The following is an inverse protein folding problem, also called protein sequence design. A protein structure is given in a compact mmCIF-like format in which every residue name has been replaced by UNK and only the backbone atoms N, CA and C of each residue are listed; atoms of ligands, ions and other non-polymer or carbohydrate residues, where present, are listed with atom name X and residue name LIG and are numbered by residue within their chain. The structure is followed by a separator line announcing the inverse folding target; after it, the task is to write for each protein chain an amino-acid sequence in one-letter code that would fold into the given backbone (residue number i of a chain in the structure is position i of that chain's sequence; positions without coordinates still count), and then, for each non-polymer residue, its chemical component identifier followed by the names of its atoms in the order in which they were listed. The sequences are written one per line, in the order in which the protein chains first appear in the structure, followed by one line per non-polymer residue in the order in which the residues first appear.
data_IF_625125827625
#
_entry.id   IF_625125827625
#
_cell.length_a   1.000
_cell.length_b   1.000
_cell.length_c   1.000
_cell.angle_alpha   90.00
_cell.angle_beta   90.00
_cell.angle_gamma   90.00
#
_symmetry.space_group_name_H-M   'P 1'
#
loop_
_entity.id
_entity.type
_entity.pdbx_description
1 polymer ?
#
# COMPACT_ATOMS: atom_id res chain seq x y z
N UNK A 1 -43.52 -19.83 20.81
CA UNK A 1 -43.72 -21.32 19.89
C UNK A 1 -42.79 -21.16 18.52
N UNK A 2 -41.30 -21.52 19.13
CA UNK A 2 -40.27 -22.54 19.38
C UNK A 2 -39.10 -21.66 19.80
N UNK A 3 -38.71 -21.77 20.96
CA UNK A 3 -37.35 -21.29 21.88
C UNK A 3 -36.27 -22.65 21.02
N UNK A 4 -35.63 -22.34 20.51
CA UNK A 4 -34.19 -23.52 20.01
C UNK A 4 -32.89 -23.22 21.26
N UNK A 5 -32.87 -24.26 21.89
CA UNK A 5 -32.08 -24.09 23.18
C UNK A 5 -30.69 -24.32 22.11
N UNK A 6 -29.57 -23.47 22.15
CA UNK A 6 -28.24 -23.84 21.88
C UNK A 6 -27.48 -24.39 22.58
N UNK A 7 -26.53 -25.66 22.53
CA UNK A 7 -25.64 -26.29 23.33
C UNK A 7 -24.72 -25.73 23.97
N UNK A 8 -24.66 -25.53 25.15
CA UNK A 8 -23.34 -24.68 25.54
C UNK A 8 -22.37 -25.78 25.61
N UNK A 9 -20.98 -25.18 24.91
CA UNK A 9 -19.87 -26.53 25.06
C UNK A 9 -19.29 -25.90 25.31
N UNK A 10 -19.14 -27.08 27.33
CA UNK A 10 -18.13 -26.95 28.22
C UNK A 10 -17.15 -27.55 28.03
N UNK A 11 -15.59 -27.00 27.33
CA UNK A 11 -14.72 -27.00 27.05
C UNK A 11 -13.91 -27.10 28.31
N UNK A 12 -14.02 -27.84 28.72
CA UNK A 12 -13.58 -28.38 30.07
C UNK A 12 -12.23 -28.77 30.04
N UNK A 13 -11.61 -27.69 29.73
CA UNK A 13 -9.24 -27.69 28.99
C UNK A 13 -8.76 -28.38 30.59
N UNK A 14 -8.97 -29.74 30.70
CA UNK A 14 -7.91 -30.30 32.01
C UNK A 14 -6.54 -29.72 31.51
N UNK A 15 -6.46 -29.13 32.40
CA UNK A 15 -4.98 -28.76 32.99
C UNK A 15 -4.52 -30.55 33.57
N UNK A 16 -3.06 -30.62 33.43
CA UNK A 16 -2.28 -31.94 33.30
C UNK A 16 -2.12 -31.48 34.55
N UNK A 17 -2.85 -31.63 36.11
CA UNK A 17 -2.15 -31.97 37.22
C UNK A 17 -1.00 -32.63 37.19
N UNK A 18 0.15 -31.50 37.28
CA UNK A 18 1.66 -31.94 37.39
C UNK A 18 1.80 -32.44 38.70
N UNK A 19 1.29 -33.34 39.31
CA UNK A 19 1.64 -33.85 40.12
C UNK A 19 3.31 -34.35 40.73
N UNK A 20 3.61 -33.41 41.49
CA UNK A 20 4.71 -32.68 41.94
C UNK A 20 5.23 -34.26 42.52
N UNK A 21 5.44 -35.04 41.59
CA UNK A 21 6.17 -36.35 42.40
C UNK A 21 7.46 -35.59 42.99
N UNK A 22 7.47 -34.99 44.43
CA UNK A 22 8.47 -35.02 45.30
C UNK A 22 9.18 -36.46 45.33
N UNK A 23 9.64 -37.36 44.15
CA UNK A 23 10.72 -38.55 44.27
C UNK A 23 11.66 -38.02 44.95
N UNK A 24 11.46 -38.58 46.31
CA UNK A 24 12.78 -39.04 47.56
C UNK A 24 13.34 -39.60 46.84
N UNK A 25 14.35 -39.69 46.43
CA UNK A 25 15.17 -40.57 46.08
C UNK A 25 16.52 -40.27 46.99
N UNK A 26 15.70 -41.74 47.61
CA UNK A 26 16.56 -42.25 48.94
C UNK A 26 18.40 -42.13 48.90
N UNK A 27 19.23 -41.19 49.43
CA UNK A 27 20.12 -41.17 49.39
C UNK A 27 21.01 -41.83 49.93
N UNK A 28 20.58 -43.26 49.32
CA UNK A 28 21.86 -44.82 49.12
C UNK A 28 22.82 -44.09 49.66
N UNK A 29 23.39 -44.24 50.45
CA UNK A 29 25.03 -44.16 51.13
C UNK A 29 25.71 -44.83 50.32
N UNK A 30 26.86 -44.71 49.58
CA UNK A 30 27.84 -45.47 48.97
C UNK A 30 28.68 -46.24 49.77
N UNK A 31 28.40 -47.16 48.81
CA UNK A 31 28.91 -48.47 50.05
C UNK A 31 30.50 -48.58 50.20
N UNK A 32 31.29 -48.87 51.07
CA UNK A 32 32.41 -48.85 51.89
C UNK A 32 33.47 -49.21 50.79
N UNK A 33 33.81 -48.48 49.54
CA UNK A 33 34.86 -48.61 48.65
C UNK A 33 36.22 -48.97 49.46
N UNK A 34 36.53 -49.85 50.05
CA UNK A 34 38.08 -50.33 50.39
C UNK A 34 39.00 -50.19 49.36
N UNK A 35 39.77 -48.90 49.29
CA UNK A 35 41.11 -48.18 48.43
C UNK A 35 42.06 -49.06 48.65
N UNK A 36 42.46 -50.11 47.52
CA UNK A 36 43.96 -50.49 47.61
C UNK A 36 44.80 -49.55 46.80
N UNK A 37 45.59 -48.90 47.78
CA UNK A 37 46.55 -47.82 46.83
C UNK A 37 47.91 -48.54 46.78
N UNK A 38 47.86 -48.63 45.37
CA UNK A 38 49.26 -48.56 44.19
C UNK A 38 49.84 -47.43 44.55
N UNK A 39 51.12 -47.77 44.79
CA UNK A 39 51.67 -46.08 44.78
C UNK A 39 51.31 -44.97 43.43
N UNK A 40 51.40 -45.75 42.29
CA UNK A 40 51.12 -44.55 41.41
C UNK A 40 49.55 -44.22 41.38
N UNK A 41 48.78 -44.31 41.69
CA UNK A 41 47.11 -44.63 41.18
C UNK A 41 46.83 -43.25 42.22
N UNK A 42 47.48 -42.63 42.96
CA UNK A 42 47.10 -41.64 43.81
C UNK A 42 47.02 -40.31 43.48
N UNK A 43 47.30 -40.09 42.18
CA UNK A 43 47.56 -39.03 41.74
C UNK A 43 46.50 -38.41 40.64
N UNK A 44 45.97 -39.68 39.78
CA UNK A 44 45.14 -39.86 38.62
C UNK A 44 43.89 -39.92 39.40
N UNK A 45 43.73 -40.89 40.46
CA UNK A 45 42.37 -40.72 41.53
C UNK A 45 42.03 -39.22 41.87
N UNK A 46 43.14 -38.51 42.25
CA UNK A 46 42.85 -36.90 43.22
C UNK A 46 42.43 -36.25 41.84
N UNK A 47 42.85 -36.38 41.13
CA UNK A 47 42.53 -35.42 39.06
C UNK A 47 40.89 -36.07 39.02
N UNK A 48 40.67 -37.05 39.12
CA UNK A 48 39.65 -37.80 38.47
C UNK A 48 38.48 -37.37 39.64
N UNK A 49 38.66 -37.55 40.87
CA UNK A 49 37.66 -36.79 42.15
C UNK A 49 37.57 -35.00 42.13
N UNK A 50 38.89 -34.35 41.39
CA UNK A 50 38.65 -32.51 41.05
C UNK A 50 37.53 -32.71 39.99
N UNK A 51 38.22 -33.45 38.63
CA UNK A 51 36.98 -33.11 37.57
C UNK A 51 35.06 -33.85 37.85
N UNK A 52 35.24 -34.86 39.24
CA UNK A 52 34.17 -35.18 39.07
C UNK A 52 33.48 -33.82 40.03
N UNK A 53 34.13 -33.36 41.06
CA UNK A 53 33.78 -31.91 41.77
C UNK A 53 33.39 -30.90 40.72
N UNK A 54 34.38 -30.66 39.54
CA UNK A 54 34.11 -29.57 39.07
C UNK A 54 33.25 -29.16 37.84
N UNK A 55 32.66 -30.68 37.88
CA UNK A 55 31.77 -30.96 36.68
C UNK A 55 30.27 -31.22 37.23
N UNK A 56 30.56 -31.39 38.56
CA UNK A 56 28.99 -31.87 39.65
C UNK A 56 28.74 -30.08 39.75
N UNK A 57 29.83 -29.00 40.44
CA UNK A 57 29.47 -27.47 40.30
C UNK A 57 29.04 -27.04 38.89
N UNK A 58 29.30 -27.20 37.72
CA UNK A 58 29.01 -27.19 36.66
C UNK A 58 27.32 -27.41 36.29
N UNK A 59 27.19 -28.40 36.65
CA UNK A 59 25.87 -29.33 36.59
C UNK A 59 24.69 -28.79 37.22
N UNK A 60 24.95 -28.38 38.58
CA UNK A 60 23.92 -27.82 39.46
C UNK A 60 24.30 -26.07 39.02
N UNK A 61 25.25 -25.08 38.47
CA UNK A 61 24.77 -23.94 37.93
C UNK A 61 23.99 -24.03 36.82
N UNK A 62 23.90 -25.26 36.10
CA UNK A 62 23.15 -24.69 34.83
C UNK A 62 21.84 -25.32 35.06
N UNK A 63 21.39 -26.31 35.90
CA UNK A 63 19.79 -26.55 36.45
C UNK A 63 19.61 -25.36 37.43
N UNK A 64 20.39 -24.61 37.33
CA UNK A 64 19.87 -23.22 38.41
C UNK A 64 19.54 -22.28 37.40
N UNK A 65 20.20 -21.97 36.58
CA UNK A 65 19.79 -21.09 35.14
C UNK A 65 18.75 -21.95 34.28
N UNK A 66 18.75 -22.98 33.81
CA UNK A 66 17.27 -23.85 33.26
C UNK A 66 16.36 -23.74 34.37
N UNK A 67 16.39 -23.55 35.76
CA UNK A 67 14.80 -23.17 36.67
C UNK A 67 14.49 -21.67 36.59
N UNK A 68 15.85 -20.94 36.08
CA UNK A 68 15.34 -19.62 36.16
C UNK A 68 14.92 -19.22 34.54
N UNK A 69 15.36 -19.72 33.89
CA UNK A 69 14.64 -19.64 32.26
C UNK A 69 13.27 -20.22 32.55
N UNK A 70 12.96 -21.07 32.99
CA UNK A 70 11.65 -21.58 32.92
C UNK A 70 10.44 -20.59 33.64
N UNK A 71 11.56 -20.01 34.89
CA UNK A 71 10.48 -19.06 35.58
C UNK A 71 10.33 -18.05 34.90
N UNK A 72 10.78 -17.31 33.71
CA UNK A 72 10.67 -16.46 33.02
C UNK A 72 9.92 -16.86 31.69
N UNK A 73 10.41 -18.10 31.66
CA UNK A 73 8.93 -18.38 30.24
C UNK A 73 7.51 -18.51 30.99
N UNK A 74 7.27 -19.37 32.07
CA UNK A 74 6.30 -19.38 32.24
C UNK A 74 5.74 -17.62 32.60
N UNK A 75 6.42 -16.74 33.19
CA UNK A 75 5.57 -15.41 33.11
C UNK A 75 5.09 -14.71 31.78
N UNK A 76 6.42 -15.07 30.76
CA UNK A 76 5.89 -14.72 29.72
C UNK A 76 4.21 -15.26 28.57
N UNK A 77 3.83 -16.80 29.24
CA UNK A 77 3.22 -17.13 29.05
C UNK A 77 2.19 -16.47 29.84
N UNK A 78 1.96 -16.16 31.23
CA UNK A 78 1.19 -15.23 31.68
C UNK A 78 0.83 -13.86 30.96
N UNK A 79 1.94 -13.35 30.79
CA UNK A 79 1.60 -12.10 30.18
C UNK A 79 0.80 -11.85 28.42
N UNK A 80 1.38 -13.15 27.89
CA UNK A 80 0.82 -13.22 26.63
C UNK A 80 -0.60 -14.21 26.75
N UNK A 81 -1.04 -14.79 27.70
CA UNK A 81 -2.08 -15.08 27.86
C UNK A 81 -3.19 -13.91 28.54
N UNK A 82 -2.47 -12.85 29.01
CA UNK A 82 -3.27 -11.27 29.19
C UNK A 82 -3.45 -10.68 27.99
N UNK A 83 -2.44 -10.53 26.83
CA UNK A 83 -2.38 -9.94 25.90
C UNK A 83 -3.45 -10.42 24.80
N UNK A 84 -3.67 -11.67 25.04
CA UNK A 84 -4.59 -12.30 24.12
C UNK A 84 -5.80 -11.85 24.67
N UNK A 85 -6.24 -12.06 25.76
CA UNK A 85 -7.57 -11.33 26.60
C UNK A 85 -8.14 -10.00 26.51
N UNK A 86 -6.91 -8.94 26.94
CA UNK A 86 -6.70 -7.21 26.21
C UNK A 86 -7.00 -7.28 24.57
N UNK A 87 -7.09 -8.17 23.45
CA UNK A 87 -6.92 -8.76 22.11
C UNK A 87 -8.32 -8.76 22.20
N UNK A 88 -8.84 -9.71 22.32
CA UNK A 88 -10.40 -10.27 22.38
C UNK A 88 -11.22 -9.27 22.95
N UNK A 89 -10.98 -8.32 24.01
CA UNK A 89 -11.62 -7.31 24.41
C UNK A 89 -11.57 -6.14 23.47
N UNK A 90 -10.97 -5.89 23.15
CA UNK A 90 -10.50 -4.83 22.17
C UNK A 90 -11.63 -5.01 20.57
N UNK A 91 -11.61 -6.57 20.15
CA UNK A 91 -12.45 -6.86 18.87
C UNK A 91 -13.80 -7.26 18.99
N UNK A 92 -14.10 -7.41 20.46
CA UNK A 92 -15.48 -7.17 20.77
C UNK A 92 -16.06 -5.64 20.48
N UNK A 93 -15.06 -4.99 21.03
CA UNK A 93 -15.41 -3.45 21.68
C UNK A 93 -16.02 -2.80 19.83
N UNK A 94 -14.58 -3.37 19.27
CA UNK A 94 -14.77 -2.65 17.84
C UNK A 94 -16.24 -3.32 17.10
N UNK A 95 -16.75 -4.54 17.00
CA UNK A 95 -17.84 -4.98 16.57
C UNK A 95 -18.81 -4.14 16.69
N UNK A 96 -18.97 -3.88 18.80
CA UNK A 96 -19.62 -3.19 19.12
C UNK A 96 -19.97 -1.94 18.45
N UNK A 97 -18.69 -1.08 18.18
CA UNK A 97 -18.65 0.15 17.67
C UNK A 97 -19.32 0.29 16.24
N UNK A 98 -18.64 -0.43 15.39
CA UNK A 98 -19.34 -1.44 13.96
C UNK A 98 -20.85 -1.42 13.66
N UNK A 99 -21.18 -2.34 14.80
CA UNK A 99 -22.73 -2.59 14.46
C UNK A 99 -23.57 -1.00 14.88
N UNK A 100 -22.70 -0.36 15.66
CA UNK A 100 -23.63 0.99 16.56
C UNK A 100 -23.41 1.91 14.96
N UNK A 101 -22.07 2.08 13.96
CA UNK A 101 -22.14 2.77 13.41
C UNK A 101 -23.33 2.26 11.96
N UNK A 102 -23.16 1.31 11.63
CA UNK A 102 -24.10 0.74 11.01
C UNK A 102 -25.26 0.94 11.20
N UNK A 103 -25.75 0.84 12.50
CA UNK A 103 -27.40 1.27 12.87
C UNK A 103 -27.75 3.02 12.58
N UNK A 104 -26.82 3.53 12.93
CA UNK A 104 -27.14 5.39 12.69
C UNK A 104 -26.86 5.36 10.76
N UNK A 105 -26.04 4.88 10.07
CA UNK A 105 -25.92 4.94 8.74
C UNK A 105 -27.17 5.09 8.34
N UNK A 106 -27.70 3.59 8.50
CA UNK A 106 -29.00 2.94 8.51
C UNK A 106 -30.34 4.22 8.66
N UNK A 107 -30.31 4.60 9.99
CA UNK A 107 -30.89 5.54 10.01
C UNK A 107 -30.78 6.98 9.25
N UNK A 108 -29.84 7.36 8.91
CA UNK A 108 -29.51 8.58 8.03
C UNK A 108 -29.94 8.29 6.66
N UNK A 109 -29.90 6.74 6.35
CA UNK A 109 -30.46 6.72 5.21
C UNK A 109 -31.87 6.68 4.95
N UNK A 110 -32.66 6.17 5.99
CA UNK A 110 -33.80 6.05 6.29
C UNK A 110 -34.80 7.73 6.20
N UNK A 111 -34.04 8.95 6.81
CA UNK A 111 -33.97 9.66 6.79
C UNK A 111 -33.94 10.72 5.44
N UNK A 112 -33.08 10.32 4.80
CA UNK A 112 -33.03 10.91 3.13
C UNK A 112 -33.56 10.61 2.92
N UNK A 113 -34.26 9.24 2.92
CA UNK A 113 -35.19 9.01 1.62
C UNK A 113 -36.63 9.50 1.92
N UNK A 114 -37.13 9.82 3.06
CA UNK A 114 -38.15 10.54 3.84
C UNK A 114 -37.80 12.07 3.04
N UNK A 115 -36.97 12.37 3.53
CA UNK A 115 -36.54 14.05 3.13
C UNK A 115 -36.67 14.19 1.75
N UNK A 116 -36.30 13.25 0.72
CA UNK A 116 -35.99 13.02 -0.62
C UNK A 116 -37.80 13.10 -1.33
N UNK A 117 -38.67 12.05 -0.87
CA UNK A 117 -39.86 11.90 -0.92
C UNK A 117 -40.54 13.30 -0.50
N UNK A 118 -40.36 14.04 0.07
CA UNK A 118 -40.92 15.57 0.44
C UNK A 118 -40.42 16.67 -0.65
N UNK A 119 -39.30 16.64 -0.79
CA UNK A 119 -38.74 17.37 -1.81
C UNK A 119 -39.28 17.02 -3.25
N UNK A 120 -39.79 15.47 -3.48
CA UNK A 120 -40.43 15.66 -4.59
C UNK A 120 -42.20 15.59 -4.72
N UNK A 121 -42.24 15.89 -4.05
CA UNK A 121 -43.98 15.75 -3.67
C UNK A 121 -43.99 17.43 -3.83
N UNK A 122 -43.06 18.22 -2.90
CA UNK A 122 -43.14 19.73 -3.25
C UNK A 122 -42.96 19.92 -4.67
N UNK A 123 -41.92 19.45 -5.20
CA UNK A 123 -41.41 19.98 -6.64
C UNK A 123 -42.91 19.60 -7.68
N UNK A 124 -43.79 18.44 -7.43
CA UNK A 124 -44.95 18.18 -7.91
C UNK A 124 -46.33 19.05 -7.71
N UNK A 125 -46.00 19.78 -6.64
CA UNK A 125 -47.04 20.86 -6.48
C UNK A 125 -46.69 21.94 -6.99
N UNK A 126 -45.38 22.53 -6.84
CA UNK A 126 -44.90 23.83 -7.57
C UNK A 126 -44.77 23.44 -8.98
N UNK A 127 -44.76 22.43 -9.87
CA UNK A 127 -44.68 22.11 -11.73
C UNK A 127 -46.33 22.43 -11.70
N UNK A 128 -47.47 21.96 -10.75
CA UNK A 128 -48.92 21.96 -10.69
C UNK A 128 -49.01 23.42 -10.75
N UNK A 129 -48.66 24.28 -9.67
CA UNK A 129 -49.00 25.42 -9.66
C UNK A 129 -49.09 26.45 -11.05
N UNK A 130 -47.00 26.22 -11.43
CA UNK A 130 -46.46 26.70 -12.38
C UNK A 130 -47.40 26.58 -13.68
N UNK A 131 -47.99 25.37 -13.49
CA UNK A 131 -49.07 24.58 -14.94
C UNK A 131 -50.28 25.77 -14.94
N UNK A 132 -50.96 25.67 -13.61
CA UNK A 132 -51.96 26.52 -13.39
C UNK A 132 -52.28 28.07 -13.54
N UNK A 133 -51.12 28.96 -13.39
CA UNK A 133 -50.79 30.68 -13.64
C UNK A 133 -50.26 30.34 -14.92
N UNK A 134 -49.74 29.85 -15.85
CA UNK A 134 -49.79 29.62 -17.38
C UNK A 134 -51.07 29.19 -18.19
N UNK A 135 -51.86 28.71 -17.71
CA UNK A 135 -53.00 28.41 -18.55
C UNK A 135 -53.82 29.89 -18.12
N UNK A 136 -54.06 30.54 -16.72
CA UNK A 136 -54.58 31.68 -16.35
C UNK A 136 -54.29 32.85 -17.35
N UNK A 137 -52.59 32.94 -17.45
CA UNK A 137 -52.49 33.92 -18.15
C UNK A 137 -52.85 33.62 -19.68
N UNK A 138 -52.90 32.42 -19.90
CA UNK A 138 -53.13 32.25 -22.09
C UNK A 138 -55.10 32.61 -21.61
N UNK A 139 -55.40 32.26 -20.78
CA UNK A 139 -56.87 33.06 -20.65
C UNK A 139 -57.33 34.01 -20.76
N UNK A 140 -56.54 34.89 -20.06
CA UNK A 140 -56.69 36.71 -19.55
C UNK A 140 -55.93 37.48 -21.06
N UNK A 141 -54.88 36.55 -21.88
CA UNK A 141 -54.72 37.21 -23.44
C UNK A 141 -55.93 36.88 -24.63
N UNK A 142 -56.57 35.64 -24.25
CA UNK A 142 -57.82 35.37 -25.06
C UNK A 142 -58.78 36.28 -24.87
N UNK A 143 -59.16 36.44 -23.82
CA UNK A 143 -60.43 37.04 -23.87
C UNK A 143 -60.44 39.03 -24.32
N UNK A 144 -58.78 39.14 -24.65
CA UNK A 144 -58.90 41.22 -24.41
C UNK A 144 -58.82 41.57 -26.29
N UNK A 145 -59.11 40.53 -26.93
CA UNK A 145 -58.32 41.12 -28.55
C UNK A 145 -59.74 40.64 -29.13
N UNK A 146 -60.67 41.66 -28.44
CA UNK A 146 -61.68 41.98 -29.77
C UNK A 146 -61.34 43.28 -30.66
N UNK A 147 -61.05 43.17 -32.11
CA UNK A 147 -61.04 44.59 -32.80
C UNK A 147 -59.82 44.91 -33.32
N UNK A 148 -58.84 44.83 -33.61
CA UNK A 148 -58.53 45.90 -34.78
C UNK A 148 -57.71 44.96 -35.85
N UNK A 149 -58.37 44.94 -37.47
CA UNK A 149 -57.72 44.51 -38.48
C UNK A 149 -56.65 45.60 -39.09
N UNK A 150 -55.28 44.80 -39.15
CA UNK A 150 -54.22 45.77 -39.63
C UNK A 150 -53.03 44.79 -40.51
N UNK A 151 -53.18 45.17 -41.70
CA UNK A 151 -53.15 44.75 -42.99
C UNK A 151 -51.68 44.83 -42.55
N UNK A 152 -50.65 43.92 -43.52
CA UNK A 152 -49.08 44.32 -44.09
C UNK A 152 -47.70 43.14 -43.45
N UNK A 153 -48.15 42.30 -44.75
CA UNK A 153 -46.99 42.37 -45.90
C UNK A 153 -45.23 42.63 -45.41
N UNK A 154 -44.77 41.95 -44.94
CA UNK A 154 -43.22 42.08 -46.12
C UNK A 154 -42.86 40.70 -45.94
N UNK A 155 -42.02 40.20 -47.43
CA UNK A 155 -40.92 39.56 -46.94
C UNK A 155 -39.95 39.39 -46.30
N UNK A 156 -39.06 38.55 -46.51
CA UNK A 156 -37.51 37.99 -46.50
C UNK A 156 -37.19 36.59 -46.41
N UNK A 157 -37.53 35.70 -47.51
CA UNK A 157 -36.14 35.32 -48.41
C UNK A 157 -34.87 34.49 -47.49
N UNK A 158 -34.63 33.35 -47.40
CA UNK A 158 -33.80 32.39 -48.06
C UNK A 158 -32.33 33.15 -47.93
N UNK A 159 -31.17 32.83 -46.72
CA UNK A 159 -30.32 32.63 -46.84
C UNK A 159 -29.43 31.32 -46.18
N UNK A 160 -29.02 30.15 -46.69
CA UNK A 160 -27.55 29.87 -46.14
C UNK A 160 -26.61 29.38 -45.20
N UNK A 161 -26.72 28.34 -44.68
CA UNK A 161 -25.30 27.73 -44.27
C UNK A 161 -25.47 26.09 -44.17
N UNK A 162 -24.14 25.73 -45.93
CA UNK A 162 -23.66 24.67 -45.41
C UNK A 162 -22.38 24.28 -44.73
N UNK A 163 -22.76 23.33 -44.06
CA UNK A 163 -21.66 22.50 -42.78
C UNK A 163 -20.60 21.89 -43.91
N UNK A 164 -19.11 22.41 -43.80
CA UNK A 164 -18.18 22.21 -44.33
C UNK A 164 -17.82 20.56 -43.90
N UNK A 165 -17.54 19.87 -44.54
CA UNK A 165 -16.92 18.48 -44.75
C UNK A 165 -15.24 18.93 -44.41
N UNK A 166 -14.52 18.62 -43.80
CA UNK A 166 -13.08 18.34 -43.41
C UNK A 166 -12.85 16.92 -43.21
N UNK A 167 -11.91 16.92 -44.72
CA UNK A 167 -11.07 15.84 -44.70
C UNK A 167 -9.81 15.92 -43.81
N UNK A 168 -9.66 15.51 -43.37
CA UNK A 168 -8.11 15.44 -42.76
C UNK A 168 -7.24 13.69 -42.55
N UNK A 169 -6.99 13.13 -43.84
CA UNK A 169 -5.48 12.58 -43.75
C UNK A 169 -4.51 12.49 -43.55
N UNK A 170 -4.51 11.60 -42.55
CA UNK A 170 -3.82 10.72 -41.51
C UNK A 170 -2.93 10.03 -42.27
N UNK A 171 -1.47 10.31 -42.51
CA UNK A 171 -0.41 9.95 -43.58
C UNK A 171 -0.18 8.99 -42.19
N UNK A 172 0.66 7.79 -43.33
CA UNK A 172 0.73 6.06 -42.90
C UNK A 172 2.58 6.43 -43.10
N UNK A 173 3.04 7.13 -42.41
CA UNK A 173 4.54 7.02 -42.51
C UNK A 173 4.90 5.93 -41.99
N UNK A 174 5.37 4.92 -42.76
CA UNK A 174 6.42 3.66 -42.70
C UNK A 174 7.81 4.27 -42.11
N UNK A 175 8.30 3.65 -41.00
CA UNK A 175 9.94 3.43 -40.91
C UNK A 175 9.96 2.48 -40.37
N UNK A 176 10.78 1.90 -41.63
CA UNK A 176 11.90 0.72 -41.53
C UNK A 176 12.80 0.98 -40.69
N UNK A 177 13.45 0.42 -39.54
CA UNK A 177 14.51 0.53 -39.28
C UNK A 177 15.18 -0.91 -38.68
N UNK A 178 16.03 -1.26 -39.78
CA UNK A 178 17.04 -2.40 -39.72
C UNK A 178 18.10 -2.10 -39.06
N UNK A 179 18.07 -2.62 -37.65
CA UNK A 179 19.63 -3.12 -37.05
C UNK A 179 20.51 -4.00 -37.21
N UNK A 180 21.56 -4.11 -37.90
CA UNK A 180 22.56 -5.33 -37.98
C UNK A 180 22.84 -5.70 -36.74
N UNK A 181 23.06 -7.19 -36.94
CA UNK A 181 23.59 -7.95 -35.60
C UNK A 181 24.80 -7.58 -35.73
N UNK A 182 25.62 -7.94 -34.09
CA UNK A 182 26.87 -8.00 -34.40
C UNK A 182 27.13 -9.26 -33.11
N UNK A 183 27.85 -10.44 -33.36
CA UNK A 183 28.30 -10.95 -32.62
C UNK A 183 29.37 -11.23 -31.74
N UNK A 184 29.33 -11.89 -30.17
CA UNK A 184 30.68 -12.57 -29.60
C UNK A 184 31.53 -11.68 -29.53
N UNK A 185 32.62 -11.97 -28.41
CA UNK A 185 33.37 -12.82 -28.01
C UNK A 185 33.73 -12.38 -26.49
N UNK A 186 33.25 -12.84 -25.30
CA UNK A 186 34.65 -13.74 -24.88
C UNK A 186 35.49 -13.97 -24.20
N UNK A 187 35.81 -13.62 -22.69
CA UNK A 187 36.81 -13.94 -21.95
C UNK A 187 36.92 -13.71 -20.80
N UNK A 188 36.54 -13.87 -19.55
CA UNK A 188 37.71 -14.82 -18.61
C UNK A 188 38.10 -15.00 -17.89
N UNK A 189 38.84 -15.31 -16.90
CA UNK A 189 39.43 -15.13 -15.85
C UNK A 189 39.77 -13.53 -15.09
N UNK A 190 39.84 -13.92 -13.90
CA UNK A 190 41.06 -13.92 -12.73
C UNK A 190 40.11 -14.00 -11.06
N UNK A 191 40.56 -15.13 -10.45
CA UNK A 191 40.72 -15.10 -8.92
C UNK A 191 40.93 -14.18 -7.96
N UNK A 192 40.08 -13.97 -6.80
CA UNK A 192 40.65 -13.42 -5.40
C UNK A 192 39.88 -14.72 -4.21
N UNK A 193 41.28 -15.19 -3.91
CA UNK A 193 41.09 -16.02 -2.74
C UNK A 193 41.02 -14.58 -1.12
N UNK A 194 40.09 -14.64 -0.14
CA UNK A 194 40.12 -13.96 0.50
C UNK A 194 39.18 -14.86 1.81
N UNK A 195 40.28 -15.24 3.04
CA UNK A 195 39.80 -16.35 3.75
C UNK A 195 39.04 -15.79 4.69
N UNK A 196 38.42 -16.88 5.27
CA UNK A 196 37.60 -17.42 6.73
C UNK A 196 37.57 -16.62 7.91
N UNK A 197 36.38 -15.78 8.21
CA UNK A 197 35.14 -15.98 8.85
C UNK A 197 36.37 -17.05 10.26
N UNK A 198 36.08 -16.11 11.42
CA UNK A 198 35.74 -16.68 12.48
C UNK A 198 34.97 -15.57 13.14
N UNK A 199 33.69 -14.94 13.25
CA UNK A 199 32.88 -14.13 13.93
C UNK A 199 31.74 -14.85 14.59
N UNK A 200 31.93 -15.19 16.06
CA UNK A 200 30.56 -15.63 16.91
C UNK A 200 29.88 -14.84 17.21
N UNK A 201 28.85 -14.77 16.28
CA UNK A 201 27.55 -13.96 16.21
C UNK A 201 26.23 -14.95 17.21
N UNK A 202 26.24 -14.51 18.77
CA UNK A 202 25.60 -14.89 19.17
C UNK A 202 24.43 -14.60 18.86
N UNK A 203 23.35 -15.49 18.19
CA UNK A 203 22.13 -15.76 17.64
C UNK A 203 20.97 -15.56 19.05
N UNK A 204 21.31 -13.94 19.61
CA UNK A 204 19.92 -13.34 19.99
C UNK A 204 18.23 -13.59 19.32
N UNK A 205 18.21 -14.82 20.28
CA UNK A 205 16.40 -14.77 20.30
C UNK A 205 15.61 -13.61 19.98
N UNK A 206 15.59 -13.09 18.84
CA UNK A 206 14.35 -11.78 18.91
C UNK A 206 13.45 -12.47 19.17
N UNK A 207 12.16 -12.99 20.02
CA UNK A 207 10.81 -13.09 20.24
C UNK A 207 10.44 -11.67 19.63
N UNK A 208 9.78 -12.32 18.62
CA UNK A 208 9.03 -11.18 17.65
C UNK A 208 7.83 -11.04 18.20
N UNK A 209 7.23 -10.75 18.80
CA UNK A 209 5.95 -10.79 19.45
C UNK A 209 4.86 -9.90 18.29
N UNK A 210 4.24 -10.99 17.58
CA UNK A 210 3.63 -10.36 16.38
C UNK A 210 3.12 -8.95 16.68
N UNK A 211 3.51 -7.76 16.16
CA UNK A 211 2.82 -6.57 16.23
C UNK A 211 1.96 -6.92 15.75
N UNK A 212 0.24 -6.19 16.25
CA UNK A 212 -0.87 -5.87 15.47
C UNK A 212 -0.58 -5.20 14.21
N UNK A 213 -0.73 -6.22 13.01
CA UNK A 213 -0.19 -5.36 11.39
C UNK A 213 -1.41 -4.41 11.34
N UNK A 214 -0.62 -3.37 11.83
CA UNK A 214 -1.43 -2.34 11.34
C UNK A 214 -0.93 -1.66 9.98
N UNK A 215 -2.25 -1.65 9.68
CA UNK A 215 -2.75 -1.73 7.85
C UNK A 215 -2.44 -0.24 7.71
N UNK A 216 -1.20 -0.37 6.29
CA UNK A 216 -0.71 1.18 6.15
C UNK A 216 -1.32 1.65 4.88
N UNK A 217 -3.20 1.83 5.01
CA UNK A 217 -3.60 2.45 4.15
C UNK A 217 -3.81 4.03 4.46
N UNK A 218 -4.23 4.50 3.21
CA UNK A 218 -4.24 5.80 3.48
C UNK A 218 -5.98 6.89 3.48
N UNK A 219 -6.22 7.34 4.13
CA UNK A 219 -7.15 8.28 4.41
C UNK A 219 -7.68 8.80 3.02
N UNK A 220 -8.50 8.88 1.90
CA UNK A 220 -8.83 9.90 0.84
C UNK A 220 -8.50 11.16 1.37
N UNK A 221 -7.73 11.95 0.64
CA UNK A 221 -7.39 12.98 0.72
C UNK A 221 -9.11 14.16 0.08
N UNK A 222 -9.90 14.56 1.46
CA UNK A 222 -11.14 14.71 1.14
C UNK A 222 -11.00 16.65 -0.15
N UNK A 223 -9.80 17.54 0.38
CA UNK A 223 -9.88 18.65 -0.54
C UNK A 223 -9.75 18.04 -1.83
N UNK A 224 -8.96 16.75 -2.42
CA UNK A 224 -9.07 16.66 -4.03
C UNK A 224 -10.97 16.67 -4.44
N UNK A 225 -11.80 16.68 -3.91
CA UNK A 225 -13.31 17.05 -3.79
C UNK A 225 -13.71 18.36 -4.31
N UNK A 226 -12.97 18.87 -4.25
CA UNK A 226 -12.82 20.47 -4.41
C UNK A 226 -12.85 20.74 -5.93
N UNK A 227 -11.96 20.13 -6.43
CA UNK A 227 -11.61 20.21 -8.03
C UNK A 227 -12.43 19.29 -8.74
N UNK A 228 -13.35 19.99 -9.89
CA UNK A 228 -14.32 19.13 -10.81
C UNK A 228 -13.35 18.48 -11.43
N UNK A 229 -11.95 18.40 -12.02
CA UNK A 229 -11.56 17.84 -12.47
C UNK A 229 -10.81 16.53 -11.70
N UNK A 230 -10.79 16.76 -10.83
CA UNK A 230 -10.35 15.97 -9.44
C UNK A 230 -11.07 14.66 -9.10
N UNK A 231 -12.65 15.07 -9.14
CA UNK A 231 -13.31 14.29 -9.48
C UNK A 231 -13.72 13.04 -10.27
N UNK A 232 -13.05 13.43 -11.36
CA UNK A 232 -13.20 12.55 -12.48
C UNK A 232 -12.27 11.54 -12.64
N UNK A 233 -11.00 12.10 -12.03
CA UNK A 233 -9.74 10.83 -12.16
C UNK A 233 -9.33 10.27 -10.88
N UNK A 234 -9.23 10.84 -9.80
CA UNK A 234 -8.64 10.67 -8.51
C UNK A 234 -9.05 10.20 -7.82
N UNK A 235 -10.50 9.90 -7.61
CA UNK A 235 -11.18 8.99 -7.07
C UNK A 235 -10.79 6.90 -7.37
N UNK A 236 -10.71 6.76 -9.05
CA UNK A 236 -9.99 5.54 -9.59
C UNK A 236 -8.41 5.57 -9.38
N UNK A 237 -8.03 6.92 -9.32
CA UNK A 237 -6.12 6.52 -9.44
C UNK A 237 -5.93 6.47 -8.19
N UNK A 238 -6.41 7.11 -7.22
CA UNK A 238 -6.06 6.48 -5.72
C UNK A 238 -6.52 5.19 -5.29
N UNK A 239 -7.79 4.91 -5.54
CA UNK A 239 -8.60 3.25 -5.19
C UNK A 239 -7.59 2.40 -5.81
N UNK A 240 -7.28 2.84 -7.22
CA UNK A 240 -5.92 1.76 -7.59
C UNK A 240 -4.38 1.50 -7.20
N UNK A 241 -4.34 2.37 -6.36
CA UNK A 241 -2.66 2.58 -6.04
C UNK A 241 -2.92 2.29 -4.67
N UNK A 242 -4.31 2.67 -3.42
CA UNK A 242 -4.19 2.71 -2.28
C UNK A 242 -4.03 1.21 -2.03
N UNK A 243 -2.87 0.53 -1.89
CA UNK A 243 -1.97 -0.75 -1.19
C UNK A 243 -1.63 -0.60 -0.58
N UNK A 244 -1.81 -1.76 0.67
CA UNK A 244 -0.71 -1.72 1.75
C UNK A 244 0.38 -3.18 1.40
N UNK A 245 1.41 -1.88 0.88
CA UNK A 245 3.06 -2.71 0.50
C UNK A 245 3.62 -2.22 1.80
N UNK A 246 3.49 -1.98 2.67
CA UNK A 246 4.41 -1.12 4.25
C UNK A 246 4.51 0.38 4.02
N UNK A 247 4.97 0.66 5.32
CA UNK A 247 5.30 2.02 5.41
C UNK A 247 5.94 3.16 4.71
N UNK A 248 7.05 2.95 4.09
CA UNK A 248 8.15 3.50 2.71
C UNK A 248 6.54 3.54 1.62
N UNK A 249 6.17 2.84 1.33
CA UNK A 249 5.17 2.86 -0.32
C UNK A 249 4.33 3.54 0.84
N UNK A 250 4.03 3.57 1.41
CA UNK A 250 3.17 5.12 2.24
C UNK A 250 3.37 5.97 2.12
N UNK A 251 4.49 6.42 2.49
CA UNK A 251 5.07 7.49 2.49
C UNK A 251 5.66 8.29 1.18
N UNK A 252 5.62 7.47 -0.34
CA UNK A 252 5.29 7.79 -1.60
C UNK A 252 4.50 8.19 -1.89
N UNK A 253 3.25 7.55 -1.58
CA UNK A 253 1.83 7.73 -1.94
C UNK A 253 1.74 9.51 -0.86
N UNK A 254 1.60 9.69 0.10
CA UNK A 254 1.27 10.92 0.73
C UNK A 254 2.59 11.88 -0.22
N UNK A 255 2.98 11.76 -0.50
CA UNK A 255 4.37 13.01 -1.10
C UNK A 255 3.65 12.86 -2.35
N UNK A 256 2.77 11.60 -2.99
CA UNK A 256 2.45 12.20 -4.36
C UNK A 256 1.21 13.11 -4.49
N UNK A 257 0.58 12.63 -3.15
CA UNK A 257 -0.73 13.27 -2.56
C UNK A 257 -0.81 14.72 -2.59
N UNK A 258 0.42 14.84 -1.76
CA UNK A 258 0.84 16.57 -1.73
C UNK A 258 1.45 16.99 -2.61
N UNK A 259 2.07 16.46 -3.77
CA UNK A 259 1.95 16.88 -4.94
C UNK A 259 1.14 17.54 -5.99
N UNK A 260 0.05 16.47 -6.01
CA UNK A 260 -0.88 16.89 -6.78
C UNK A 260 -1.94 17.55 -6.04
N UNK A 261 -1.93 17.79 -5.00
CA UNK A 261 -2.38 18.87 -4.31
C UNK A 261 -1.43 20.60 -4.56
N UNK A 262 -0.76 20.52 -4.52
CA UNK A 262 -0.06 21.98 -5.08
C UNK A 262 0.10 22.46 -6.41
N UNK A 263 -0.43 21.29 -7.45
CA UNK A 263 -0.69 21.75 -8.63
C UNK A 263 -2.89 21.44 -8.77
N UNK A 264 -3.23 22.08 -7.37
CA UNK A 264 -4.77 21.85 -7.67
C UNK A 264 -5.43 21.05 -7.94
N UNK A 265 -4.72 19.45 -8.05
CA UNK A 265 -5.08 18.59 -8.25
C UNK A 265 -5.78 18.45 -10.14
N UNK A 266 -5.31 19.22 -10.87
CA UNK A 266 -5.10 19.33 -12.26
C UNK A 266 -5.02 18.11 -13.19
N UNK A 267 -5.99 17.85 -13.91
CA UNK A 267 -5.76 16.43 -14.57
C UNK A 267 -4.86 16.62 -16.19
N UNK A 268 -4.16 17.25 -16.53
CA UNK A 268 -2.95 17.72 -17.09
C UNK A 268 -2.43 18.40 -16.78
N UNK A 269 -1.02 18.16 -16.00
CA UNK A 269 0.68 18.87 -16.48
C UNK A 269 1.49 18.13 -17.15
N UNK A 270 1.36 17.78 -18.20
CA UNK A 270 2.06 17.24 -19.50
C UNK A 270 1.85 15.96 -19.34
N UNK A 271 2.85 15.20 -19.93
CA UNK A 271 2.87 13.76 -19.56
C UNK A 271 4.79 13.38 -19.65
N UNK A 272 4.99 12.84 -18.59
CA UNK A 272 6.04 11.91 -18.36
C UNK A 272 6.99 11.19 -19.89
N UNK A 273 7.88 11.43 -20.10
CA UNK A 273 8.71 11.47 -21.36
C UNK A 273 8.69 9.75 -21.66
N UNK A 274 8.00 9.01 -22.67
CA UNK A 274 8.18 7.78 -23.29
C UNK A 274 9.46 7.10 -23.48
N UNK A 275 10.20 7.93 -23.76
CA UNK A 275 11.47 6.84 -23.87
C UNK A 275 12.08 6.27 -22.65
N UNK A 276 12.63 4.85 -23.34
CA UNK A 276 13.13 3.97 -21.97
C UNK A 276 11.51 3.16 -20.70
N UNK A 277 10.56 4.02 -21.25
CA UNK A 277 9.66 3.65 -19.98
C UNK A 277 9.03 1.71 -20.54
N UNK A 278 8.74 1.72 -19.32
CA UNK A 278 8.46 -0.10 -19.19
C UNK A 278 7.40 -0.59 -20.30
N UNK A 279 7.54 -1.54 -21.17
CA UNK A 279 6.05 -1.43 -22.07
C UNK A 279 5.06 -1.85 -21.54
N UNK A 280 4.48 -2.36 -20.24
CA UNK A 280 3.49 -2.58 -19.26
C UNK A 280 2.99 -1.59 -18.81
N UNK A 281 3.22 -0.39 -18.17
CA UNK A 281 3.28 1.27 -18.24
C UNK A 281 2.52 1.50 -19.34
N UNK A 282 3.50 1.59 -21.07
CA UNK A 282 2.51 1.62 -22.22
C UNK A 282 1.53 1.17 -22.44
N UNK A 283 1.37 -0.12 -22.06
CA UNK A 283 0.47 -1.04 -22.43
C UNK A 283 -0.87 -0.67 -21.90
N UNK A 284 -0.65 -0.60 -20.44
CA UNK A 284 -1.93 0.07 -19.56
C UNK A 284 -2.15 1.29 -19.55
N UNK A 285 -1.50 2.57 -19.99
CA UNK A 285 -1.76 4.10 -20.47
C UNK A 285 -2.34 3.55 -21.64
N UNK A 286 -2.37 3.15 -22.71
CA UNK A 286 -3.01 2.53 -23.94
C UNK A 286 -4.30 1.84 -23.76
N UNK A 287 -4.50 0.73 -23.35
CA UNK A 287 -5.67 0.04 -23.15
C UNK A 287 -6.89 0.32 -22.74
N UNK A 288 -6.38 1.33 -21.57
CA UNK A 288 -7.06 2.11 -20.66
C UNK A 288 -6.79 1.77 -18.66
N UNK A 289 -6.91 2.75 -18.73
CA UNK A 289 -5.69 2.50 -16.62
C UNK A 289 -7.09 1.64 -15.87
N UNK A 290 -8.03 1.70 -16.13
CA UNK A 290 -9.32 1.17 -14.45
C UNK A 290 -10.25 0.09 -15.65
N UNK A 291 -10.46 -0.40 -14.89
CA UNK A 291 -11.93 -1.42 -15.18
C UNK A 291 -13.28 -1.08 -15.73
N UNK A 292 -13.83 -1.31 -16.96
CA UNK A 292 -13.52 -2.74 -17.05
C UNK A 292 -12.23 -3.29 -18.52
N UNK A 293 -11.47 -2.03 -19.11
CA UNK A 293 -11.09 -1.70 -20.21
C UNK A 293 -9.80 -2.64 -19.76
N UNK A 294 -9.15 -2.21 -18.38
CA UNK A 294 -7.55 -2.36 -17.72
C UNK A 294 -7.71 -4.15 -17.01
N UNK A 295 -6.54 -4.70 -17.44
CA UNK A 295 -6.65 -6.21 -17.04
C UNK A 295 -5.05 -6.20 -16.14
N UNK A 296 -4.25 -4.75 -16.11
CA UNK A 296 -3.26 -4.35 -15.30
C UNK A 296 -1.97 -6.03 -16.07
N UNK A 297 -0.82 -5.73 -15.59
CA UNK A 297 0.20 -6.37 -16.18
C UNK A 297 0.31 -7.94 -15.35
N UNK A 298 0.74 -8.99 -15.76
CA UNK A 298 0.78 -10.00 -14.90
C UNK A 298 2.13 -10.44 -13.88
N UNK A 299 1.45 -9.81 -12.76
CA UNK A 299 3.21 -9.28 -12.13
C UNK A 299 3.18 -10.71 -11.16
N UNK A 300 3.67 -11.95 -11.69
CA UNK A 300 4.00 -12.97 -12.00
C UNK A 300 6.19 -12.84 -11.57
N UNK A 301 6.20 -13.77 -11.11
CA UNK A 301 7.77 -14.17 -11.12
C UNK A 301 8.29 -13.65 -12.18
N UNK A 302 7.78 -14.34 -13.56
CA UNK A 302 8.96 -13.77 -14.51
C UNK A 302 9.07 -11.63 -14.95
N UNK A 303 7.87 -11.47 -14.61
CA UNK A 303 7.69 -10.04 -14.46
C UNK A 303 8.84 -9.45 -13.89
N UNK A 304 8.92 -9.82 -12.39
CA UNK A 304 9.89 -9.39 -11.35
C UNK A 304 11.21 -9.45 -12.11
N UNK A 305 11.69 -9.96 -12.85
CA UNK A 305 13.13 -10.52 -13.30
C UNK A 305 13.44 -8.82 -14.42
N UNK A 306 12.75 -9.07 -14.98
CA UNK A 306 13.23 -7.70 -15.77
C UNK A 306 12.38 -6.34 -15.75
N UNK A 307 10.96 -6.44 -14.91
CA UNK A 307 10.20 -4.93 -15.13
C UNK A 307 11.55 -3.94 -13.58
N UNK A 308 11.87 -4.67 -12.91
CA UNK A 308 12.95 -3.24 -12.19
C UNK A 308 14.19 -2.89 -12.63
N UNK A 309 14.55 -3.82 -14.20
CA UNK A 309 15.41 -3.05 -14.55
C UNK A 309 15.11 -2.02 -15.47
N UNK A 310 14.37 -2.55 -16.47
CA UNK A 310 13.34 -1.61 -17.40
C UNK A 310 13.01 -0.10 -16.43
N UNK A 311 12.10 -0.24 -15.09
CA UNK A 311 11.90 0.96 -14.64
C UNK A 311 12.79 1.58 -14.20
N UNK A 312 13.76 1.00 -13.81
CA UNK A 312 15.44 1.93 -13.15
C UNK A 312 15.79 2.75 -14.62
N UNK A 313 15.96 2.03 -15.72
CA UNK A 313 16.40 2.26 -16.96
C UNK A 313 15.51 3.78 -17.38
N UNK A 314 13.86 3.61 -16.81
CA UNK A 314 12.93 4.75 -17.40
C UNK A 314 13.32 5.74 -16.66
N UNK A 315 13.63 5.67 -15.28
CA UNK A 315 13.73 6.54 -13.77
C UNK A 315 14.82 7.34 -14.17
N UNK A 316 16.20 7.03 -14.43
CA UNK A 316 17.27 7.53 -15.07
C UNK A 316 17.46 8.35 -16.52
N UNK A 317 16.71 7.88 -16.67
CA UNK A 317 16.27 8.95 -18.41
C UNK A 317 15.28 10.33 -17.62
N UNK A 318 14.33 9.95 -17.48
CA UNK A 318 13.61 11.28 -16.45
C UNK A 318 14.46 11.55 -15.82
N UNK A 319 15.80 11.36 -14.55
CA UNK A 319 15.97 12.23 -13.99
C UNK A 319 17.35 13.04 -14.61
N UNK A 320 17.80 12.32 -15.73
CA UNK A 320 18.96 12.70 -16.97
C UNK A 320 18.34 13.52 -17.92
N UNK A 321 17.30 13.56 -17.76
CA UNK A 321 16.08 14.38 -18.85
C UNK A 321 16.00 15.74 -17.69
N UNK A 322 16.22 15.64 -16.35
CA UNK A 322 15.84 16.71 -15.66
C UNK A 322 17.54 16.66 -15.35
N UNK A 323 18.56 18.31 -15.65
CA UNK A 323 19.57 18.59 -15.06
C UNK A 323 19.82 18.28 -13.42
N UNK A 324 19.95 17.56 -13.22
CA UNK A 324 20.21 17.15 -11.57
C UNK A 324 21.00 17.89 -10.75
N UNK A 325 19.82 18.39 -9.46
CA UNK A 325 20.38 19.41 -8.80
C UNK A 325 21.82 20.06 -8.34
N UNK A 326 22.99 19.39 -8.90
CA UNK A 326 24.46 20.04 -8.91
C UNK A 326 24.60 21.20 -9.22
N UNK A 327 23.81 22.13 -10.34
CA UNK A 327 24.12 23.14 -11.36
C UNK A 327 23.38 23.60 -11.74
N UNK A 328 22.04 23.11 -12.23
CA UNK A 328 20.86 24.09 -12.97
C UNK A 328 19.90 23.37 -12.55
N UNK A 329 19.00 24.27 -11.91
CA UNK A 329 17.48 23.90 -11.17
C UNK A 329 16.44 23.83 -12.18
N UNK A 330 16.70 22.60 -13.08
CA UNK A 330 16.00 22.47 -14.43
C UNK A 330 14.88 21.14 -13.95
N UNK A 331 13.72 20.99 -13.26
CA UNK A 331 12.52 20.07 -13.08
C UNK A 331 11.80 20.10 -13.84
N UNK A 332 12.06 20.68 -15.24
CA UNK A 332 10.51 20.60 -16.08
C UNK A 332 10.35 19.20 -16.29
N UNK A 333 11.19 18.55 -16.99
CA UNK A 333 10.76 16.93 -16.89
C UNK A 333 9.81 16.38 -16.22
N UNK A 334 10.25 16.50 -14.91
CA UNK A 334 9.56 16.16 -13.61
C UNK A 334 8.70 16.90 -13.27
N UNK A 335 8.09 17.82 -13.24
CA UNK A 335 6.96 18.79 -12.66
C UNK A 335 5.58 18.06 -13.66
N UNK A 336 5.77 16.65 -13.90
CA UNK A 336 4.17 16.12 -14.93
C UNK A 336 3.33 15.63 -13.87
N UNK A 337 2.14 16.36 -13.77
CA UNK A 337 0.95 16.10 -12.65
C UNK A 337 0.04 15.69 -13.29
N UNK A 338 -1.16 14.68 -12.24
CA UNK A 338 -2.51 14.11 -13.09
C UNK A 338 -1.82 13.02 -13.96
N UNK A 339 -2.76 12.23 -14.51
CA UNK A 339 -3.18 11.41 -14.55
C UNK A 339 -1.72 10.75 -15.99
N UNK A 340 -1.17 11.40 -15.85
CA UNK A 340 -0.41 10.84 -17.43
C UNK A 340 1.18 11.56 -16.65
N UNK A 341 1.62 12.30 -15.39
CA UNK A 341 2.30 12.38 -14.90
C UNK A 341 2.91 10.74 -13.95
N UNK A 342 3.33 11.86 -12.18
CA UNK A 342 4.12 10.86 -11.55
C UNK A 342 2.71 10.00 -11.13
N UNK A 343 1.39 9.67 -11.20
CA UNK A 343 0.89 8.61 -10.98
C UNK A 343 1.21 7.52 -11.78
N UNK A 344 1.72 8.02 -12.89
CA UNK A 344 2.42 6.44 -13.74
C UNK A 344 3.71 6.11 -12.95
N UNK A 345 4.15 6.84 -12.35
CA UNK A 345 6.16 6.09 -11.38
C UNK A 345 5.09 5.32 -10.25
N UNK A 346 4.33 6.05 -9.48
CA UNK A 346 3.38 5.28 -8.35
C UNK A 346 3.09 3.76 -9.18
N UNK A 347 2.44 3.80 -9.85
CA UNK A 347 1.43 2.35 -10.62
C UNK A 347 2.57 1.93 -10.85
N UNK A 348 4.02 2.12 -11.36
CA UNK A 348 5.23 1.19 -11.76
C UNK A 348 5.83 0.56 -10.50
N UNK A 349 5.87 1.07 -9.06
CA UNK A 349 6.20 1.02 -8.01
C UNK A 349 5.32 0.06 -7.08
N UNK A 350 3.97 0.40 -7.37
CA UNK A 350 3.21 -0.72 -6.83
C UNK A 350 3.07 -1.93 -7.35
N UNK A 351 2.84 -1.94 -8.94
CA UNK A 351 3.46 -3.35 -9.59
C UNK A 351 4.91 -4.28 -9.13
N UNK A 352 5.80 -3.54 -9.22
CA UNK A 352 7.23 -4.20 -8.14
C UNK A 352 6.66 -4.90 -6.76
N UNK A 353 5.89 -3.63 -6.15
CA UNK A 353 5.80 -4.23 -5.14
C UNK A 353 5.05 -5.31 -4.74
N UNK A 354 4.04 -5.85 -5.79
CA UNK A 354 3.23 -6.59 -5.81
C UNK A 354 3.79 -7.60 -6.14
N UNK A 355 4.55 -7.94 -6.97
CA UNK A 355 5.07 -9.08 -8.03
C UNK A 355 5.90 -9.63 -7.24
N UNK A 356 6.76 -8.80 -5.55
CA UNK A 356 7.81 -9.34 -5.52
C UNK A 356 7.05 -10.91 -4.15
N UNK A 357 5.43 -10.59 -3.68
CA UNK A 357 4.57 -11.64 -3.49
C UNK A 357 4.79 -12.51 -3.50
N UNK A 358 4.84 -12.97 -4.83
CA UNK A 358 5.16 -14.20 -5.88
C UNK A 358 6.73 -14.85 -5.79
N UNK A 359 7.81 -13.86 -4.87
CA UNK A 359 9.07 -14.79 -4.74
C UNK A 359 9.40 -15.34 -3.29
N UNK A 360 10.36 -16.33 -3.04
CA UNK A 360 10.53 -16.91 -1.76
C UNK A 360 11.70 -16.89 -1.90
N UNK A 361 12.45 -16.71 -0.30
CA UNK A 361 13.81 -17.25 -0.08
C UNK A 361 14.63 -15.98 -0.34
N UNK A 362 15.89 -16.12 -0.79
CA UNK A 362 16.31 -15.12 -1.08
C UNK A 362 16.26 -14.11 -2.13
N UNK A 363 15.35 -14.74 -3.23
CA UNK A 363 14.86 -13.71 -4.51
C UNK A 363 13.88 -12.81 -3.90
N UNK A 364 13.22 -13.40 -2.99
CA UNK A 364 12.13 -12.00 -1.98
C UNK A 364 12.76 -11.27 -1.40
N UNK A 365 13.90 -11.66 -0.62
CA UNK A 365 14.55 -10.51 0.32
C UNK A 365 15.56 -9.76 -0.78
N UNK A 366 16.30 -10.02 -1.73
CA UNK A 366 17.07 -9.42 -2.42
C UNK A 366 15.95 -8.45 -3.62
N UNK A 367 15.08 -8.57 -3.85
CA UNK A 367 14.21 -7.63 -4.26
C UNK A 367 13.60 -6.83 -4.04
N UNK A 368 12.87 -7.42 -2.56
CA UNK A 368 12.50 -6.28 -1.17
C UNK A 368 13.59 -5.16 -0.94
N UNK A 369 14.46 -5.31 -0.83
CA UNK A 369 16.12 -4.33 -1.01
C UNK A 369 16.10 -3.37 -1.67
N UNK A 370 16.43 -4.07 -3.14
CA UNK A 370 16.28 -3.45 -4.09
C UNK A 370 15.00 -2.82 -4.31
N UNK A 371 13.43 -2.83 -4.46
CA UNK A 371 12.27 -2.12 -4.35
C UNK A 371 12.46 -1.22 -3.12
N UNK A 372 13.07 -1.55 -1.89
CA UNK A 372 12.88 -0.28 -1.24
C UNK A 372 13.76 0.56 -1.31
N UNK A 373 15.15 0.63 -1.35
CA UNK A 373 16.24 1.39 -2.32
C UNK A 373 15.53 2.65 -3.24
N UNK A 374 15.08 2.08 -4.15
CA UNK A 374 14.31 2.35 -5.05
C UNK A 374 13.07 3.16 -5.01
N UNK A 375 12.30 2.73 -3.98
CA UNK A 375 10.97 3.74 -3.38
C UNK A 375 11.63 4.65 -2.78
N UNK A 376 12.81 4.79 -1.82
CA UNK A 376 13.14 5.85 -1.17
C UNK A 376 13.89 6.66 -2.01
N UNK A 377 14.78 6.46 -2.65
CA UNK A 377 14.83 6.76 -3.75
C UNK A 377 13.51 7.88 -4.81
N UNK A 378 13.11 7.81 -5.17
CA UNK A 378 11.99 8.25 -5.77
C UNK A 378 10.73 9.02 -5.18
N UNK A 379 10.68 8.67 -3.72
CA UNK A 379 10.26 9.31 -2.87
C UNK A 379 10.86 10.42 -2.15
N UNK A 380 12.17 10.71 -2.12
CA UNK A 380 13.44 11.74 -2.12
C UNK A 380 12.92 12.59 -2.86
N UNK A 381 13.42 12.08 -4.29
CA UNK A 381 12.85 13.30 -5.40
C UNK A 381 11.74 14.01 -5.29
N UNK A 382 10.94 13.17 -5.31
CA UNK A 382 9.61 13.87 -5.46
C UNK A 382 9.34 15.26 -4.22
N UNK A 383 10.01 14.70 -2.99
CA UNK A 383 9.87 15.41 -1.66
C UNK A 383 10.83 16.91 -1.84
N UNK A 384 11.94 16.59 -2.58
CA UNK A 384 13.04 17.76 -3.58
C UNK A 384 12.44 18.30 -4.40
N UNK A 385 11.50 18.12 -5.44
CA UNK A 385 10.60 18.95 -6.11
C UNK A 385 9.23 19.70 -5.34
N UNK A 386 8.59 19.00 -4.79
CA UNK A 386 7.85 19.30 -3.89
C UNK A 386 7.96 20.80 -3.41
N UNK A 387 9.64 20.80 -2.60
CA UNK A 387 10.24 21.93 -1.65
C UNK A 387 10.76 23.22 -2.57
N UNK A 388 10.88 22.21 -3.71
CA UNK A 388 11.22 23.42 -5.27
C UNK A 388 10.32 24.24 -5.16
N UNK A 389 8.65 23.77 -5.95
CA UNK A 389 7.95 24.41 -6.08
C UNK A 389 7.14 25.12 -5.40
N UNK A 390 7.03 25.16 -3.96
CA UNK A 390 7.10 25.48 -2.73
C UNK A 390 7.50 26.85 -2.84
N UNK A 391 9.20 27.05 -3.23
CA UNK A 391 9.88 27.78 -2.92
C UNK A 391 9.70 29.26 -4.55
N UNK A 392 9.58 28.05 -5.32
CA UNK A 392 9.03 28.94 -6.52
C UNK A 392 7.92 29.81 -6.23
N UNK A 393 6.64 29.29 -5.69
CA UNK A 393 5.47 30.03 -5.56
C UNK A 393 5.88 31.20 -4.29
N UNK A 394 6.84 30.71 -3.69
CA UNK A 394 6.55 32.21 -2.04
C UNK A 394 7.84 32.87 -3.37
N UNK A 395 8.87 32.95 -4.20
CA UNK A 395 9.28 34.19 -4.73
C UNK A 395 8.49 34.62 -5.64
N UNK A 396 7.35 33.92 -6.50
CA UNK A 396 6.63 34.88 -6.90
C UNK A 396 5.12 35.77 -6.00
N UNK A 397 5.21 35.32 -5.02
CA UNK A 397 4.66 35.79 -3.95
C UNK A 397 4.86 37.42 -3.67
N UNK A 398 5.98 37.42 -3.38
CA UNK A 398 6.63 38.88 -2.93
C UNK A 398 6.70 39.67 -4.63
N UNK A 399 6.22 40.92 -4.19
CA UNK A 399 5.81 41.73 -4.89
C UNK A 399 7.00 43.09 -4.74
#
# INVERSE_FOLDING_TARGET
MASASTPQANSKKRQPELEVIEDTIPFLFPQKVRLITQPGFGHELRQAQQTIADLRGQVAHWEWEERKARRRAMKLEDDLAKLMDERDGLVEELKQMQESENDEVQRLGDENITLFRRVSHSDIELQTLRDVVQALTLSEVTNGVSSIPGHLADTNKDEVSAHPSQDDDITQEGSDNEIPGHLVDANKDEVSAHPSQDDDITQKGSDNEAEPTTTHRLIYPLDALSSVEAEKWFPQAFGYVDVDLGPRYKDLLLKWIDFERIHQWEKTGGRLDKTERPKEITAWITEGRYAPRCKGPNVGADFVKTFPDDFRKWWDFLRSSSSLPQQNDDWTSLTKYGINGWFSIVVGMKWWGEGLKSLSGDGLRNGTEEWFAMITEVATTLDMLIKYLERERSSVAKP
#
